data_IF_179022586982
#
_entry.id   IF_179022586982
#
_cell.length_a   1.000
_cell.length_b   1.000
_cell.length_c   1.000
_cell.angle_alpha   90.00
_cell.angle_beta   90.00
_cell.angle_gamma   90.00
#
_symmetry.space_group_name_H-M   'P 1'
#
loop_
_entity.id
_entity.type
_entity.pdbx_description
1 polymer ?
#
# COMPACT_ATOMS: atom_id res chain seq x y z
N UNK A 1 -16.32 -14.63 -35.68
CA UNK A 1 -16.76 -14.27 -34.15
C UNK A 1 -15.40 -14.60 -33.14
N UNK A 2 -14.92 -13.20 -33.00
CA UNK A 2 -13.02 -13.32 -31.70
C UNK A 2 -14.05 -13.48 -30.63
N UNK A 3 -13.31 -14.62 -30.02
CA UNK A 3 -13.92 -14.82 -28.95
C UNK A 3 -13.60 -13.92 -27.43
N UNK A 4 -14.21 -13.63 -26.80
CA UNK A 4 -13.74 -12.84 -25.65
C UNK A 4 -12.16 -13.14 -24.80
N UNK A 5 -11.39 -12.19 -24.85
CA UNK A 5 -10.23 -12.73 -24.05
C UNK A 5 -10.36 -12.87 -22.80
N UNK A 6 -10.66 -13.85 -21.96
CA UNK A 6 -10.80 -14.09 -20.57
C UNK A 6 -9.32 -13.19 -19.96
N UNK A 7 -9.84 -12.23 -19.27
CA UNK A 7 -8.57 -11.91 -18.34
C UNK A 7 -8.42 -12.69 -17.34
N UNK A 8 -7.08 -12.72 -17.12
CA UNK A 8 -6.38 -13.98 -15.87
C UNK A 8 -6.05 -13.05 -14.85
N UNK A 9 -6.88 -12.70 -13.96
CA UNK A 9 -6.62 -11.96 -12.91
C UNK A 9 -6.00 -12.04 -11.79
N UNK A 10 -5.70 -13.84 -11.44
CA UNK A 10 -4.94 -14.35 -10.73
C UNK A 10 -3.33 -13.79 -11.15
N UNK A 11 -2.93 -14.10 -12.18
CA UNK A 11 -1.80 -13.58 -12.27
C UNK A 11 -1.26 -12.21 -12.27
N UNK A 12 -2.11 -10.93 -12.21
CA UNK A 12 -2.11 -10.00 -11.73
C UNK A 12 -2.03 -9.37 -9.68
N UNK A 13 -2.78 -10.55 -9.17
CA UNK A 13 -2.95 -10.30 -8.30
C UNK A 13 -1.52 -10.64 -7.31
N UNK A 14 -1.14 -12.20 -8.18
CA UNK A 14 0.20 -12.79 -7.53
C UNK A 14 1.66 -12.00 -7.89
N UNK A 15 1.45 -11.10 -8.40
CA UNK A 15 2.68 -9.51 -8.86
C UNK A 15 1.90 -8.94 -7.78
N UNK A 16 1.55 -8.33 -7.10
CA UNK A 16 0.99 -7.51 -6.29
C UNK A 16 1.39 -8.17 -4.68
N UNK A 17 1.20 -9.09 -4.78
CA UNK A 17 1.84 -10.20 -3.86
C UNK A 17 3.45 -10.15 -3.28
N UNK A 18 4.01 -10.19 -4.76
CA UNK A 18 5.43 -9.93 -4.67
C UNK A 18 6.31 -8.79 -4.79
N UNK A 19 5.35 -7.57 -4.88
CA UNK A 19 5.60 -6.31 -4.78
C UNK A 19 5.79 -5.71 -3.21
N UNK A 20 7.76 -5.55 -3.19
CA UNK A 20 8.01 -4.94 -1.64
C UNK A 20 7.82 -3.49 -1.59
N UNK A 21 6.83 -3.18 -0.94
CA UNK A 21 6.69 -1.75 -0.19
C UNK A 21 7.98 -1.27 0.19
N UNK A 22 8.51 0.50 -0.40
CA UNK A 22 9.42 0.47 0.64
C UNK A 22 9.04 0.79 2.06
N UNK A 23 9.45 -0.01 3.16
CA UNK A 23 9.00 0.33 4.21
C UNK A 23 9.79 1.48 5.23
N UNK A 24 9.72 2.39 5.61
CA UNK A 24 10.27 3.76 6.83
C UNK A 24 9.50 3.63 7.97
N UNK A 25 10.17 4.10 8.97
CA UNK A 25 9.82 3.27 10.75
C UNK A 25 9.75 5.06 10.62
N UNK A 26 9.10 5.16 11.44
CA UNK A 26 8.75 6.74 12.52
C UNK A 26 8.51 6.47 13.86
N UNK A 27 8.57 7.64 14.26
CA UNK A 27 7.88 7.75 16.07
C UNK A 27 6.77 8.44 15.94
N UNK A 28 5.73 7.41 16.72
CA UNK A 28 4.76 8.28 17.15
C UNK A 28 4.73 9.30 18.07
N UNK A 29 4.20 10.36 17.64
CA UNK A 29 4.37 11.71 18.81
C UNK A 29 3.32 11.66 19.84
N UNK A 30 1.95 11.22 19.28
CA UNK A 30 -0.01 11.03 20.03
C UNK A 30 -0.82 10.62 18.95
N UNK A 31 -1.53 9.75 19.96
CA UNK A 31 -2.86 9.25 19.32
C UNK A 31 -3.91 9.76 20.21
N UNK A 32 -4.76 10.43 19.33
CA UNK A 32 -6.21 11.22 19.94
C UNK A 32 -7.47 10.65 19.09
N UNK A 33 -8.15 9.84 19.76
CA UNK A 33 -8.95 8.86 19.18
C UNK A 33 -8.99 7.91 18.26
N UNK A 34 -9.26 8.55 17.07
CA UNK A 34 -9.07 7.67 15.64
C UNK A 34 -7.72 8.36 15.02
N UNK A 35 -6.88 9.37 15.70
CA UNK A 35 -5.94 10.29 14.77
C UNK A 35 -4.84 9.95 15.86
N UNK A 36 -3.93 9.72 14.85
CA UNK A 36 -2.55 9.36 15.20
C UNK A 36 -1.38 10.18 14.17
N UNK A 37 -0.76 10.76 14.96
CA UNK A 37 0.24 11.73 14.88
C UNK A 37 1.39 10.91 15.34
N UNK A 38 2.58 11.66 13.69
CA UNK A 38 3.35 10.58 13.79
C UNK A 38 4.65 11.66 12.86
N UNK A 39 6.16 11.64 13.41
CA UNK A 39 7.46 11.55 12.75
C UNK A 39 7.67 10.32 11.82
N UNK A 40 7.32 10.34 10.45
CA UNK A 40 8.43 9.08 9.73
C UNK A 40 8.75 9.76 8.06
N UNK A 41 10.49 9.05 8.41
CA UNK A 41 11.28 10.03 7.11
C UNK A 41 10.50 9.44 5.85
N UNK A 42 10.55 10.44 4.74
CA UNK A 42 10.15 9.99 3.72
C UNK A 42 8.84 9.91 3.26
N UNK A 43 8.25 9.88 4.28
CA UNK A 43 6.44 9.19 3.93
C UNK A 43 5.68 10.64 3.04
N UNK A 44 4.87 10.16 2.21
CA UNK A 44 4.54 11.13 1.67
C UNK A 44 2.89 11.17 1.90
N UNK A 45 1.87 12.04 2.08
CA UNK A 45 0.78 11.96 1.63
C UNK A 45 0.03 11.10 1.06
N UNK A 46 -0.82 10.31 1.72
CA UNK A 46 -1.95 9.50 0.88
C UNK A 46 -1.04 8.23 0.97
N UNK A 47 0.49 7.81 1.40
CA UNK A 47 1.02 6.33 1.48
C UNK A 47 0.41 5.51 2.50
N UNK A 48 0.11 4.65 2.85
CA UNK A 48 -0.32 3.41 3.19
C UNK A 48 0.77 3.25 4.36
N UNK A 49 0.67 3.61 5.70
CA UNK A 49 2.08 3.79 6.41
C UNK A 49 1.61 2.67 7.97
#
# INVERSE_FOLDING_TARGET
MSAPSTVDIGRYLSKIDQASPVSSKGRVREAIGLLVRAIVPEARVGELC
#
